data_IF_665362983219
#
_entry.id   IF_665362983219
#
_cell.length_a   1.000
_cell.length_b   1.000
_cell.length_c   1.000
_cell.angle_alpha   90.00
_cell.angle_beta   90.00
_cell.angle_gamma   90.00
#
_symmetry.space_group_name_H-M   'P 1'
#
loop_
_entity.id
_entity.type
_entity.pdbx_description
1 polymer ?
#
# COMPACT_ATOMS: atom_id res chain seq x y z
N UNK A 1 -60.56 -9.21 -17.49
CA UNK A 1 -60.43 -9.43 -16.72
C UNK A 1 -58.68 -10.15 -16.36
N UNK A 2 -57.66 -9.50 -16.67
CA UNK A 2 -56.28 -9.83 -17.02
C UNK A 2 -55.38 -9.26 -16.76
N UNK A 3 -55.92 -7.75 -16.49
CA UNK A 3 -54.87 -6.91 -16.83
C UNK A 3 -54.02 -6.86 -14.97
N UNK A 4 -55.13 -7.27 -14.08
CA UNK A 4 -54.56 -7.22 -12.41
C UNK A 4 -53.63 -8.01 -12.26
N UNK A 5 -53.72 -9.41 -12.64
CA UNK A 5 -53.22 -10.64 -12.58
C UNK A 5 -51.74 -10.68 -13.42
N UNK A 6 -51.74 -9.89 -14.37
CA UNK A 6 -50.47 -9.91 -15.11
C UNK A 6 -49.62 -8.56 -14.62
N UNK A 7 -50.11 -7.79 -13.75
CA UNK A 7 -49.34 -6.63 -13.26
C UNK A 7 -48.89 -7.12 -11.63
N UNK A 8 -49.56 -8.13 -10.71
CA UNK A 8 -49.15 -8.72 -9.62
C UNK A 8 -47.79 -9.94 -10.19
N UNK A 9 -47.65 -10.57 -11.42
CA UNK A 9 -46.93 -11.37 -11.60
C UNK A 9 -45.46 -10.54 -12.40
N UNK A 10 -45.61 -9.28 -12.67
CA UNK A 10 -44.60 -8.43 -12.94
C UNK A 10 -43.90 -7.69 -11.66
N UNK A 11 -44.66 -7.53 -10.67
CA UNK A 11 -44.13 -6.77 -9.58
C UNK A 11 -43.41 -8.03 -8.56
N UNK A 12 -44.29 -9.34 -8.66
CA UNK A 12 -43.19 -10.47 -8.10
C UNK A 12 -41.44 -10.76 -8.66
N UNK A 13 -41.28 -10.83 -10.13
CA UNK A 13 -40.76 -10.92 -10.57
C UNK A 13 -39.69 -9.57 -10.18
N UNK A 14 -39.72 -8.35 -10.51
CA UNK A 14 -39.06 -7.28 -9.72
C UNK A 14 -38.58 -7.44 -8.50
N UNK A 15 -39.62 -8.14 -7.44
CA UNK A 15 -38.86 -8.22 -6.21
C UNK A 15 -37.96 -9.47 -5.80
N UNK A 16 -38.29 -10.29 -7.03
CA UNK A 16 -37.14 -11.54 -6.71
C UNK A 16 -36.18 -10.70 -7.60
N UNK A 17 -36.04 -10.42 -8.08
CA UNK A 17 -34.65 -9.53 -9.53
C UNK A 17 -33.95 -9.11 -8.46
N UNK A 18 -34.68 -8.00 -7.27
CA UNK A 18 -34.43 -7.47 -6.68
C UNK A 18 -33.11 -8.07 -5.58
N UNK A 19 -34.25 -8.98 -4.90
CA UNK A 19 -33.49 -9.76 -3.66
C UNK A 19 -32.55 -10.83 -4.05
N UNK A 20 -32.33 -11.42 -5.27
CA UNK A 20 -31.41 -11.85 -5.78
C UNK A 20 -30.33 -10.70 -6.27
N UNK A 21 -30.57 -9.72 -6.51
CA UNK A 21 -29.53 -8.79 -6.79
C UNK A 21 -29.01 -7.89 -5.64
N UNK A 22 -29.38 -7.70 -4.35
CA UNK A 22 -29.27 -7.26 -3.12
C UNK A 22 -28.58 -8.61 -2.36
N UNK A 23 -29.01 -9.59 -2.74
CA UNK A 23 -28.10 -10.99 -2.18
C UNK A 23 -26.55 -10.86 -2.54
N UNK A 24 -26.65 -11.05 -3.50
CA UNK A 24 -25.33 -10.80 -4.72
C UNK A 24 -24.38 -9.55 -4.30
N UNK A 25 -24.96 -8.27 -3.90
CA UNK A 25 -24.73 -7.50 -3.18
C UNK A 25 -24.08 -7.23 -1.94
N UNK A 26 -24.85 -7.49 -1.02
CA UNK A 26 -24.52 -8.13 0.38
C UNK A 26 -23.04 -9.37 0.49
N UNK A 27 -23.13 -10.54 -0.34
CA UNK A 27 -22.18 -11.58 -0.46
C UNK A 27 -20.66 -10.77 -1.24
N UNK A 28 -21.03 -9.90 -2.26
CA UNK A 28 -19.80 -9.08 -2.77
C UNK A 28 -19.31 -8.00 -1.08
N UNK A 29 -20.07 -7.31 -0.67
CA UNK A 29 -19.60 -6.19 0.27
C UNK A 29 -19.14 -7.43 0.96
N UNK A 30 -19.46 -8.30 1.59
CA UNK A 30 -19.18 -9.09 2.85
C UNK A 30 -17.66 -9.52 2.29
N UNK A 31 -17.44 -10.02 1.33
CA UNK A 31 -15.82 -10.92 0.47
C UNK A 31 -15.44 -9.06 0.37
N UNK A 32 -15.96 -7.95 0.14
CA UNK A 32 -14.99 -6.28 0.00
C UNK A 32 -14.72 -5.88 1.75
N UNK A 33 -15.38 -6.74 2.72
CA UNK A 33 -15.08 -6.37 3.86
C UNK A 33 -13.41 -7.52 4.37
N UNK A 34 -13.25 -8.11 3.47
CA UNK A 34 -11.87 -8.48 3.46
C UNK A 34 -11.06 -7.82 2.27
N UNK A 35 -11.19 -6.13 2.59
CA UNK A 35 -10.06 -5.13 2.20
C UNK A 35 -9.79 -5.44 3.48
N UNK A 36 -8.78 -6.53 4.08
CA UNK A 36 -7.86 -6.50 5.07
C UNK A 36 -7.11 -5.32 5.36
N UNK A 37 -7.57 -4.97 6.76
CA UNK A 37 -7.68 -4.13 8.08
C UNK A 37 -6.02 -4.19 7.33
N UNK A 38 -5.38 -2.87 6.65
CA UNK A 38 -4.09 -2.46 6.64
C UNK A 38 -3.03 -2.34 7.59
N UNK A 39 -3.80 -2.24 8.58
CA UNK A 39 -3.08 -2.23 10.18
C UNK A 39 -3.23 -3.84 10.84
N UNK A 40 -4.12 -4.40 10.55
CA UNK A 40 -3.86 -5.95 11.29
C UNK A 40 -2.46 -6.09 9.91
N UNK A 41 -2.63 -5.96 9.11
CA UNK A 41 -1.49 -6.63 8.17
C UNK A 41 -0.20 -6.53 8.38
N UNK A 42 -0.15 -4.70 8.88
CA UNK A 42 0.94 -4.29 9.05
C UNK A 42 1.73 -4.62 11.08
N UNK A 43 0.29 -5.09 11.62
CA UNK A 43 1.04 -5.60 12.73
C UNK A 43 1.36 -7.29 12.55
N UNK A 44 1.26 -7.97 11.80
CA UNK A 44 1.59 -8.93 11.08
C UNK A 44 3.08 -9.24 10.69
N UNK A 45 3.33 -8.33 9.66
CA UNK A 45 4.53 -8.15 8.67
C UNK A 45 4.58 -6.79 9.21
N UNK A 46 5.30 -6.60 10.48
CA UNK A 46 5.98 -5.36 10.19
C UNK A 46 7.10 -4.39 9.44
N UNK A 47 7.99 -5.34 8.93
CA UNK A 47 8.82 -5.23 7.90
C UNK A 47 8.22 -5.25 6.26
N UNK A 48 7.04 -5.32 5.65
CA UNK A 48 5.99 -5.33 4.74
C UNK A 48 5.35 -4.21 4.61
N UNK A 49 5.37 -3.10 3.73
CA UNK A 49 4.44 -2.16 3.02
C UNK A 49 3.32 -2.73 2.57
N UNK A 50 2.45 -2.82 2.91
CA UNK A 50 1.14 -2.93 2.44
C UNK A 50 0.46 -1.89 1.08
N UNK A 51 1.10 -1.01 0.61
CA UNK A 51 1.18 0.32 -0.08
C UNK A 51 2.21 0.04 -1.26
N UNK A 52 3.10 -1.37 -1.22
CA UNK A 52 3.81 -1.42 -1.86
C UNK A 52 4.11 -2.73 -2.48
N UNK A 53 2.86 -3.65 -1.97
CA UNK A 53 2.80 -4.87 -2.40
C UNK A 53 3.42 -5.82 -1.77
N UNK A 54 3.72 -5.89 -0.31
CA UNK A 54 4.49 -6.13 0.34
C UNK A 54 5.90 -5.93 0.11
N UNK A 55 6.78 -4.68 -0.21
CA UNK A 55 7.89 -4.96 -0.65
C UNK A 55 8.58 -4.27 0.86
N UNK A 56 9.82 -4.69 0.79
CA UNK A 56 10.58 -4.15 2.19
C UNK A 56 10.48 -2.81 2.79
N UNK A 57 9.88 -2.76 3.86
CA UNK A 57 10.01 -1.34 4.11
C UNK A 57 11.51 -0.87 4.74
N UNK A 58 11.63 0.49 4.41
CA UNK A 58 12.79 1.39 4.81
C UNK A 58 13.63 0.64 5.55
N UNK A 59 13.02 0.59 6.63
CA UNK A 59 13.66 -0.11 8.12
C UNK A 59 14.04 -1.19 7.47
N UNK A 60 13.58 -2.21 7.25
CA UNK A 60 13.94 -3.27 6.72
C UNK A 60 14.90 -3.49 5.36
N UNK A 61 14.74 -2.36 4.95
CA UNK A 61 16.13 -2.15 3.62
C UNK A 61 17.40 -2.08 4.58
N UNK A 62 17.67 -1.36 5.87
CA UNK A 62 18.82 -0.38 6.53
C UNK A 62 19.16 -1.88 7.34
N UNK A 63 18.57 -3.03 7.67
CA UNK A 63 19.16 -4.22 8.09
C UNK A 63 20.77 -4.77 7.23
N UNK A 64 19.98 -4.89 5.77
CA UNK A 64 20.86 -5.27 5.13
C UNK A 64 21.88 -4.51 4.77
N UNK A 65 22.22 -3.22 4.95
CA UNK A 65 23.13 -2.33 4.88
C UNK A 65 24.65 -2.62 5.56
N UNK A 66 25.85 -2.26 4.72
CA UNK A 66 26.83 -2.86 5.95
C UNK A 66 27.02 -1.20 6.81
N UNK A 67 27.40 -1.95 7.54
CA UNK A 67 27.84 -0.65 8.83
C UNK A 67 28.33 0.85 8.24
N UNK A 68 29.26 0.47 7.31
CA UNK A 68 29.91 1.72 6.85
C UNK A 68 28.36 2.50 6.41
N UNK A 69 28.04 2.01 5.59
CA UNK A 69 27.00 2.65 4.61
C UNK A 69 25.21 3.89 5.97
N UNK A 70 25.37 2.51 7.05
CA UNK A 70 24.48 3.07 7.71
C UNK A 70 25.31 4.31 8.56
N UNK A 71 26.47 4.16 8.56
CA UNK A 71 27.47 5.09 9.56
C UNK A 71 27.20 6.67 8.48
N UNK A 72 27.12 6.64 7.07
CA UNK A 72 27.15 7.65 6.06
C UNK A 72 25.77 8.61 6.42
N UNK A 73 24.89 6.94 6.28
CA UNK A 73 24.12 7.75 6.75
C UNK A 73 23.15 8.87 7.77
N UNK A 74 23.35 8.36 8.64
CA UNK A 74 23.73 8.75 10.05
C UNK A 74 24.23 9.67 10.13
N UNK A 75 25.23 9.60 8.98
CA UNK A 75 26.66 11.39 9.15
C UNK A 75 25.50 12.41 8.29
N UNK A 76 25.01 11.91 7.14
CA UNK A 76 24.08 12.62 6.74
C UNK A 76 22.74 13.55 7.46
N UNK A 77 21.84 12.23 7.72
CA UNK A 77 21.20 13.05 8.87
C UNK A 77 21.06 14.08 10.12
N UNK A 78 23.06 13.91 10.62
CA UNK A 78 23.12 14.46 11.37
C UNK A 78 23.24 15.96 11.52
N UNK A 79 23.33 16.01 9.91
CA UNK A 79 23.70 17.14 9.68
C UNK A 79 24.81 18.11 9.86
N UNK A 80 26.12 16.60 10.57
CA UNK A 80 27.72 16.63 10.65
C UNK A 80 28.51 15.67 10.32
N UNK A 81 27.62 15.65 8.91
CA UNK A 81 28.69 14.92 7.49
C UNK A 81 30.17 15.85 7.51
N UNK A 82 31.09 15.36 7.74
CA UNK A 82 32.27 16.15 6.91
C UNK A 82 32.09 15.81 5.35
N UNK A 83 31.89 16.95 4.76
CA UNK A 83 31.89 17.42 3.91
C UNK A 83 33.17 17.24 3.10
N UNK A 84 33.45 15.57 1.78
CA UNK A 84 34.25 15.50 1.58
C UNK A 84 34.59 17.05 0.78
N UNK A 85 35.16 17.76 1.12
CA UNK A 85 35.59 18.92 0.69
C UNK A 85 36.01 18.91 -0.83
N UNK A 86 35.94 18.44 -2.05
CA UNK A 86 36.83 18.74 -3.34
C UNK A 86 38.02 19.20 -3.15
N UNK A 87 39.00 18.31 -2.83
CA UNK A 87 40.44 19.13 -2.37
C UNK A 87 40.69 19.76 -4.13
N UNK A 88 40.31 20.29 -4.36
CA UNK A 88 40.84 21.45 -5.92
C UNK A 88 42.47 21.34 -6.02
N UNK A 89 42.90 19.99 -6.41
CA UNK A 89 44.31 20.14 -6.22
C UNK A 89 44.68 21.21 -7.46
N UNK A 90 45.21 22.26 -7.39
CA UNK A 90 45.80 23.11 -7.83
C UNK A 90 46.80 22.28 -8.62
N UNK A 91 46.83 22.11 -9.88
CA UNK A 91 48.47 21.98 -10.61
C UNK A 91 49.16 23.18 -10.77
N UNK A 92 50.43 22.67 -9.45
CA UNK A 92 51.36 24.18 -9.99
C UNK A 92 52.00 23.80 -10.83
N UNK A 93 51.82 23.98 -12.53
CA UNK A 93 52.61 23.48 -13.60
C UNK A 93 53.89 24.45 -12.93
N UNK A 94 55.02 23.95 -12.92
CA UNK A 94 56.38 24.68 -12.05
C UNK A 94 57.01 25.10 -13.89
N UNK A 95 58.03 26.12 -14.26
CA UNK A 95 58.43 26.32 -15.48
C UNK A 95 60.17 26.81 -14.39
#
# INVERSE_FOLDING_TARGET
>A
MTTRISHLARTFKTIALAAVLSAIAATAASAQAAISEPAAYQALYPYRDVLNNGAPTPAARLVLLPPAVLQRLQAQESGIGIGEVPRHGSHRAGR
#
